data_IF_631659199254
#
_entry.id   IF_631659199254
#
_cell.length_a   1.000
_cell.length_b   1.000
_cell.length_c   1.000
_cell.angle_alpha   90.00
_cell.angle_beta   90.00
_cell.angle_gamma   90.00
#
_symmetry.space_group_name_H-M   'P 1'
#
loop_
_entity.id
_entity.type
_entity.pdbx_description
1 polymer ?
#
# COMPACT_ATOMS: atom_id res chain seq x y z
N UNK A 1 38.81 -40.40 -13.06
CA UNK A 1 37.47 -39.65 -12.29
C UNK A 1 37.41 -38.92 -11.08
N UNK A 2 37.31 -37.63 -10.87
CA UNK A 2 36.41 -36.61 -10.30
C UNK A 2 36.83 -35.31 -10.22
N UNK A 3 35.63 -34.77 -10.66
CA UNK A 3 36.13 -33.43 -11.52
C UNK A 3 36.01 -32.11 -9.87
N UNK A 4 36.97 -31.77 -9.71
CA UNK A 4 36.89 -30.57 -8.40
C UNK A 4 36.02 -29.50 -9.23
N UNK A 5 34.60 -29.37 -8.51
CA UNK A 5 33.83 -28.01 -8.64
C UNK A 5 33.97 -26.96 -7.70
N UNK A 6 34.67 -26.23 -8.18
CA UNK A 6 34.36 -24.35 -7.76
C UNK A 6 33.28 -23.94 -7.45
N UNK A 7 32.96 -24.24 -6.77
CA UNK A 7 31.63 -22.89 -6.34
C UNK A 7 32.02 -21.61 -5.82
N UNK A 8 31.77 -20.66 -7.08
CA UNK A 8 31.80 -19.30 -6.97
C UNK A 8 30.36 -19.01 -6.69
N UNK A 9 30.04 -18.65 -5.45
CA UNK A 9 28.84 -18.02 -4.62
C UNK A 9 29.11 -16.37 -4.67
N UNK A 10 28.92 -15.81 -6.03
CA UNK A 10 28.78 -14.38 -5.74
C UNK A 10 26.96 -13.94 -6.03
N UNK A 11 26.39 -13.97 -5.46
CA UNK A 11 25.03 -13.38 -5.49
C UNK A 11 25.00 -11.91 -4.86
N UNK A 12 25.79 -10.76 -5.19
CA UNK A 12 24.90 -9.65 -4.68
C UNK A 12 24.33 -9.41 -4.91
N UNK A 13 23.18 -9.29 -3.68
CA UNK A 13 21.79 -9.21 -3.70
C UNK A 13 22.17 -7.81 -4.17
N UNK A 14 20.95 -7.15 -5.11
CA UNK A 14 20.34 -5.91 -5.03
C UNK A 14 19.77 -5.58 -3.67
N UNK A 15 20.97 -4.18 -3.00
CA UNK A 15 20.43 -3.30 -2.16
C UNK A 15 19.59 -2.42 -2.82
N UNK A 16 18.25 -2.53 -2.75
CA UNK A 16 17.64 -0.96 -3.50
C UNK A 16 17.32 -0.16 -1.81
N UNK A 17 18.56 0.76 -2.11
CA UNK A 17 18.01 2.10 -1.17
C UNK A 17 16.69 2.43 -1.50
N UNK A 18 15.71 2.47 -0.64
CA UNK A 18 14.53 3.39 -0.96
C UNK A 18 14.99 4.86 -1.36
N UNK A 19 14.09 5.54 -1.85
CA UNK A 19 14.61 7.28 -2.13
C UNK A 19 13.80 7.60 -0.64
N UNK A 20 14.81 7.75 0.55
CA UNK A 20 14.42 9.14 1.47
C UNK A 20 13.72 10.06 1.07
N UNK A 21 12.56 10.25 -0.14
CA UNK A 21 11.62 10.93 -0.25
C UNK A 21 11.11 11.84 0.81
N UNK A 22 11.52 12.71 1.61
CA UNK A 22 10.75 13.79 2.37
C UNK A 22 9.66 14.34 1.82
N UNK A 23 9.03 14.50 0.98
CA UNK A 23 7.93 15.11 0.42
C UNK A 23 6.81 15.11 1.20
N UNK A 24 6.14 16.32 1.50
CA UNK A 24 5.17 16.24 1.90
C UNK A 24 3.78 15.54 1.37
N UNK A 25 3.29 14.70 1.66
CA UNK A 25 2.20 13.63 1.22
C UNK A 25 1.32 14.98 1.31
N UNK A 26 0.79 15.14 -0.04
CA UNK A 26 -0.38 16.08 -0.09
C UNK A 26 -1.57 15.28 0.03
N UNK A 27 -2.17 15.21 1.31
CA UNK A 27 -3.32 14.09 1.30
C UNK A 27 -4.35 14.43 0.00
N UNK A 28 -4.69 14.05 -0.79
CA UNK A 28 -5.61 13.64 -2.12
C UNK A 28 -6.34 12.38 -1.29
N UNK A 29 -7.34 12.48 -1.92
CA UNK A 29 -8.59 11.62 -1.80
C UNK A 29 -7.81 10.18 -2.07
N UNK A 30 -8.26 9.22 -1.07
CA UNK A 30 -7.93 7.65 -1.37
C UNK A 30 -8.44 6.59 -1.90
N UNK A 31 -9.11 6.03 -3.23
CA UNK A 31 -9.70 5.48 -3.30
C UNK A 31 -9.14 4.19 -3.05
N UNK A 32 -10.05 3.33 -2.23
CA UNK A 32 -9.80 1.78 -2.04
C UNK A 32 -10.59 1.12 -2.80
N UNK A 33 -9.63 -0.54 -3.79
CA UNK A 33 -10.50 -1.38 -4.05
C UNK A 33 -9.99 -2.82 -3.98
N UNK A 34 -10.43 -3.56 -4.21
CA UNK A 34 -10.28 -4.84 -4.11
C UNK A 34 -9.60 -5.99 -4.88
N UNK A 35 -8.72 -5.96 -5.28
CA UNK A 35 -8.79 -7.06 -6.41
C UNK A 35 -9.62 -8.10 -6.56
N UNK A 36 -9.86 -9.02 -5.56
CA UNK A 36 -10.52 -10.25 -5.80
C UNK A 36 -12.17 -10.23 -6.34
N UNK A 37 -12.75 -9.06 -5.69
CA UNK A 37 -14.04 -8.69 -5.82
C UNK A 37 -14.36 -7.32 -5.00
N UNK A 38 -14.97 -6.63 -6.21
CA UNK A 38 -14.96 -5.21 -5.54
C UNK A 38 -15.91 -5.35 -4.33
N UNK A 39 -15.75 -3.73 -3.74
CA UNK A 39 -15.98 -3.78 -1.92
C UNK A 39 -17.71 -3.86 -2.03
N UNK A 40 -17.91 -4.20 -1.51
CA UNK A 40 -19.36 -3.79 -1.19
C UNK A 40 -19.87 -2.63 -0.11
N UNK A 41 -21.35 -2.27 0.12
CA UNK A 41 -21.29 -0.84 0.87
C UNK A 41 -21.53 -1.27 2.40
N UNK A 42 -21.32 -2.54 2.60
CA UNK A 42 -21.53 -2.65 4.52
C UNK A 42 -19.71 -3.36 4.73
N UNK A 43 -18.63 -3.36 3.92
CA UNK A 43 -18.07 -3.85 3.81
C UNK A 43 -16.84 -2.71 4.49
N UNK A 44 -17.41 -1.66 4.92
CA UNK A 44 -16.38 0.01 5.00
C UNK A 44 -15.30 -0.93 6.32
N UNK A 45 -15.35 -1.51 6.83
CA UNK A 45 -14.58 -2.29 7.73
C UNK A 45 -13.09 -2.74 7.52
N UNK A 46 -13.32 -3.58 6.27
CA UNK A 46 -12.58 -3.94 5.89
C UNK A 46 -12.04 -2.97 5.22
N UNK A 47 -12.17 -2.56 4.09
CA UNK A 47 -11.93 -1.57 3.29
C UNK A 47 -11.56 -0.13 3.83
N UNK A 48 -11.61 0.31 5.30
CA UNK A 48 -11.08 0.98 6.10
C UNK A 48 -9.37 0.03 6.44
N UNK A 49 -9.76 -0.92 7.13
CA UNK A 49 -7.99 -1.61 7.69
C UNK A 49 -7.55 -1.78 5.88
N UNK A 50 -7.74 -2.03 4.88
CA UNK A 50 -6.80 -1.84 3.75
C UNK A 50 -6.13 -0.19 3.31
N UNK A 51 -7.33 0.80 3.87
CA UNK A 51 -6.64 1.83 3.79
C UNK A 51 -5.60 2.69 4.77
N UNK A 52 -6.02 1.86 5.84
CA UNK A 52 -5.21 2.53 7.20
C UNK A 52 -3.57 1.64 6.48
N UNK A 53 -3.59 -0.02 6.57
CA UNK A 53 -2.38 -0.63 5.47
C UNK A 53 -1.65 0.40 4.67
N UNK A 54 -2.70 0.98 3.88
CA UNK A 54 -1.91 1.49 2.16
C UNK A 54 -1.20 3.18 2.42
N UNK A 55 -1.77 3.87 3.79
CA UNK A 55 -1.22 4.73 4.38
C UNK A 55 0.25 4.79 5.33
N UNK A 56 -0.30 3.57 6.32
CA UNK A 56 1.37 3.14 7.16
C UNK A 56 2.26 2.88 5.90
N UNK A 57 2.03 2.40 4.89
CA UNK A 57 3.00 1.86 3.65
C UNK A 57 3.66 3.45 3.00
N UNK A 58 2.87 4.27 3.08
CA UNK A 58 3.64 5.26 2.51
C UNK A 58 4.46 6.48 3.78
N UNK A 59 4.30 5.65 5.12
CA UNK A 59 4.97 6.28 6.10
C UNK A 59 3.69 7.35 6.97
N UNK A 60 2.44 7.45 6.76
CA UNK A 60 1.40 8.38 6.90
C UNK A 60 -0.12 7.82 7.57
N UNK A 61 -0.95 8.29 8.11
CA UNK A 61 -1.63 7.33 8.80
C UNK A 61 -3.22 8.06 7.63
N UNK A 62 -4.10 7.43 7.86
CA UNK A 62 -5.36 7.43 7.12
C UNK A 62 -6.31 8.64 7.47
N UNK A 63 -6.71 9.78 7.61
CA UNK A 63 -7.34 10.56 7.74
C UNK A 63 -8.61 10.72 7.31
N UNK A 64 -9.48 10.09 8.31
CA UNK A 64 -10.84 9.92 8.47
C UNK A 64 -11.71 11.06 8.31
N UNK A 65 -12.66 10.88 7.78
CA UNK A 65 -14.08 11.91 7.15
C UNK A 65 -15.56 11.30 7.34
N UNK A 66 -16.04 12.55 7.58
CA UNK A 66 -17.62 12.19 7.70
C UNK A 66 -18.63 11.62 6.20
N UNK A 67 -17.36 12.62 5.19
CA UNK A 67 -17.53 12.04 3.74
C UNK A 67 -17.13 10.83 3.05
N UNK A 68 -16.35 10.26 3.87
CA UNK A 68 -15.93 8.70 3.81
C UNK A 68 -17.14 8.28 3.64
N UNK A 69 -16.95 7.46 2.01
CA UNK A 69 -18.05 6.76 1.09
C UNK A 69 -18.02 5.19 0.32
N UNK A 70 -18.80 4.91 0.00
CA UNK A 70 -18.85 3.84 -0.72
C UNK A 70 -19.52 4.29 -2.21
N UNK A 71 -18.33 4.03 -2.89
CA UNK A 71 -18.86 4.51 -4.37
C UNK A 71 -18.53 3.27 -5.41
N UNK A 72 -19.49 2.68 -6.69
CA UNK A 72 -19.44 2.24 -7.60
C UNK A 72 -18.06 0.86 -7.00
N UNK A 73 -18.13 0.48 -6.42
CA UNK A 73 -17.57 -0.94 -6.40
C UNK A 73 -16.09 -0.60 -5.20
N UNK A 74 -16.21 0.63 -4.44
CA UNK A 74 -14.59 1.07 -4.08
C UNK A 74 -15.01 2.02 -2.57
N UNK A 75 -14.51 2.21 -1.60
CA UNK A 75 -14.19 2.88 -0.92
C UNK A 75 -13.57 4.44 -0.81
N UNK A 76 -13.83 5.45 -0.53
CA UNK A 76 -13.50 6.53 -1.18
C UNK A 76 -13.10 7.27 0.53
N UNK A 77 -11.65 7.59 0.91
CA UNK A 77 -11.44 8.77 1.77
C UNK A 77 -11.06 9.95 1.65
N UNK A 78 -11.95 11.23 1.57
CA UNK A 78 -11.36 12.21 1.08
C UNK A 78 -10.40 13.04 1.74
N UNK A 79 -10.22 12.36 2.88
CA UNK A 79 -8.78 12.84 3.69
C UNK A 79 -7.74 12.55 3.39
N UNK A 80 -7.82 11.37 2.58
CA UNK A 80 -6.42 11.05 2.19
C UNK A 80 -5.26 9.95 3.15
N UNK A 81 -4.51 10.15 2.87
CA UNK A 81 -3.29 9.76 3.65
C UNK A 81 -2.34 11.29 4.05
N UNK A 82 -2.63 11.38 5.50
CA UNK A 82 -1.85 12.39 6.07
C UNK A 82 -1.02 12.58 7.01
#
# INVERSE_FOLDING_TARGET
MAAALTLCIAASGCVQTAPSGGGAVVAGPLTVVRQAAPYENWEGAAARRQAEAECAARGATLRPSIYDRYQAGAWVYPGGCA
#
